data_IF_412868510760
#
_entry.id   IF_412868510760
#
_cell.length_a   1.000
_cell.length_b   1.000
_cell.length_c   1.000
_cell.angle_alpha   90.00
_cell.angle_beta   90.00
_cell.angle_gamma   90.00
#
_symmetry.space_group_name_H-M   'P 1'
#
loop_
_entity.id
_entity.type
_entity.pdbx_description
1 polymer ?
#
# COMPACT_ATOMS: atom_id res chain seq x y z
N UNK A 1 55.55 14.17 -24.40
CA UNK A 1 55.34 14.08 -22.82
C UNK A 1 54.16 14.57 -22.54
N UNK A 2 53.12 13.83 -21.63
CA UNK A 2 52.12 14.15 -21.14
C UNK A 2 52.25 15.04 -19.70
N UNK A 3 51.89 15.50 -18.98
CA UNK A 3 52.18 16.30 -18.01
C UNK A 3 50.61 16.40 -16.98
N UNK A 4 50.34 16.31 -16.15
CA UNK A 4 49.19 16.45 -15.15
C UNK A 4 49.36 17.59 -14.23
N UNK A 5 48.89 18.17 -13.25
CA UNK A 5 49.17 19.05 -12.07
C UNK A 5 48.21 17.97 -10.85
N UNK A 6 48.78 17.56 -10.64
CA UNK A 6 47.76 16.75 -9.22
C UNK A 6 46.96 17.98 -8.73
N UNK A 7 47.37 19.23 -8.51
CA UNK A 7 46.98 19.94 -7.34
C UNK A 7 46.01 20.84 -7.82
N UNK A 8 46.03 20.97 -8.93
CA UNK A 8 45.09 22.06 -9.55
C UNK A 8 44.36 21.72 -11.01
N UNK A 9 44.57 20.20 -11.52
CA UNK A 9 43.97 19.97 -12.40
C UNK A 9 43.26 18.21 -12.07
N UNK A 10 42.29 18.18 -13.12
CA UNK A 10 41.87 16.95 -13.09
C UNK A 10 42.32 15.88 -14.00
N UNK A 11 43.47 15.33 -13.33
CA UNK A 11 44.39 14.38 -13.90
C UNK A 11 43.95 13.19 -14.95
N UNK A 12 42.70 12.56 -14.43
CA UNK A 12 41.82 11.86 -15.81
C UNK A 12 41.36 12.85 -16.95
N UNK A 13 40.73 13.94 -17.00
CA UNK A 13 41.06 14.61 -17.95
C UNK A 13 42.02 14.95 -18.64
N UNK A 14 43.21 15.60 -17.88
CA UNK A 14 44.23 16.02 -18.63
C UNK A 14 44.84 14.54 -19.19
N UNK A 15 45.00 13.57 -18.55
CA UNK A 15 45.31 11.96 -19.32
C UNK A 15 44.52 12.12 -20.30
N UNK A 16 42.98 11.62 -20.44
CA UNK A 16 42.61 11.25 -21.54
C UNK A 16 42.60 12.39 -22.84
N UNK A 17 42.40 13.75 -22.35
CA UNK A 17 42.47 14.70 -23.40
C UNK A 17 44.17 14.86 -23.88
N UNK A 18 45.44 14.72 -23.42
CA UNK A 18 46.81 14.32 -24.16
C UNK A 18 46.75 12.60 -24.62
N UNK A 19 45.94 11.63 -24.41
CA UNK A 19 45.84 10.67 -24.75
C UNK A 19 45.11 10.22 -25.99
N UNK A 20 43.92 10.88 -26.16
CA UNK A 20 43.29 10.70 -26.94
C UNK A 20 44.27 12.42 -28.69
N UNK A 21 44.63 12.99 -27.94
CA UNK A 21 44.99 14.30 -29.31
C UNK A 21 46.27 14.13 -29.23
N UNK A 22 46.91 13.86 -28.40
CA UNK A 22 48.50 13.16 -28.76
C UNK A 22 48.82 12.46 -29.26
N UNK A 23 48.75 11.67 -27.60
CA UNK A 23 49.66 10.05 -27.63
C UNK A 23 48.91 8.84 -28.99
N UNK A 24 47.71 8.75 -29.51
CA UNK A 24 47.22 8.02 -30.08
C UNK A 24 47.24 8.48 -31.51
N UNK A 25 47.31 10.03 -31.99
CA UNK A 25 47.38 10.47 -33.13
C UNK A 25 48.85 10.62 -33.40
N UNK A 26 50.10 10.49 -32.87
CA UNK A 26 51.12 10.59 -32.97
C UNK A 26 51.86 8.38 -33.24
N UNK A 27 50.91 8.02 -32.30
CA UNK A 27 50.88 6.79 -32.89
C UNK A 27 50.89 5.91 -33.63
N UNK A 28 49.43 6.45 -34.71
CA UNK A 28 49.03 6.17 -35.28
C UNK A 28 50.00 6.66 -36.96
N UNK A 29 50.59 8.05 -36.55
CA UNK A 29 50.73 8.88 -37.56
C UNK A 29 52.46 7.76 -37.51
N UNK A 30 53.24 7.59 -36.78
CA UNK A 30 54.24 6.61 -36.79
C UNK A 30 54.50 4.77 -36.82
N UNK A 31 53.48 4.22 -36.82
CA UNK A 31 52.91 2.95 -36.88
C UNK A 31 51.73 3.06 -37.86
N UNK A 32 50.67 3.10 -37.63
CA UNK A 32 49.20 2.45 -38.34
C UNK A 32 49.19 2.92 -40.08
N UNK A 33 48.32 1.79 -40.84
CA UNK A 33 47.73 1.74 -41.80
C UNK A 33 46.92 2.47 -41.76
N UNK A 34 46.30 3.07 -42.92
CA UNK A 34 45.00 3.45 -43.37
C UNK A 34 43.85 3.01 -42.53
N UNK A 35 43.07 3.55 -41.64
CA UNK A 35 41.75 3.57 -40.68
C UNK A 35 40.90 3.99 -41.86
N UNK A 36 39.65 2.84 -41.63
CA UNK A 36 38.79 3.34 -43.03
C UNK A 36 38.19 3.76 -41.90
N UNK A 37 37.30 4.89 -42.50
CA UNK A 37 36.39 5.79 -41.93
C UNK A 37 34.99 4.70 -42.01
N UNK A 38 34.46 5.36 -41.07
CA UNK A 38 32.96 4.68 -40.26
C UNK A 38 32.64 3.68 -39.44
N UNK A 39 32.85 3.54 -38.13
CA UNK A 39 31.94 2.88 -37.75
C UNK A 39 31.90 3.47 -36.29
N UNK A 40 31.37 4.51 -35.58
CA UNK A 40 31.02 5.01 -34.24
C UNK A 40 29.93 3.87 -33.60
N UNK A 41 30.99 2.46 -33.38
CA UNK A 41 30.55 1.47 -32.43
C UNK A 41 30.71 1.69 -31.12
N UNK A 42 29.80 1.88 -30.24
CA UNK A 42 30.14 1.92 -29.09
C UNK A 42 31.63 1.43 -28.34
N UNK A 43 32.11 1.88 -27.85
CA UNK A 43 33.48 1.07 -27.30
C UNK A 43 33.49 0.45 -26.52
N UNK A 44 31.95 0.16 -25.78
CA UNK A 44 32.47 -0.64 -24.93
C UNK A 44 32.87 -2.30 -24.70
N UNK A 45 33.58 -2.55 -24.02
CA UNK A 45 34.09 -4.09 -23.84
C UNK A 45 33.50 -5.27 -22.88
N UNK A 46 33.05 -3.98 -22.31
CA UNK A 46 31.45 -4.71 -21.70
C UNK A 46 29.95 -5.21 -22.15
N UNK A 47 29.59 -6.06 -22.24
CA UNK A 47 27.89 -6.30 -22.26
C UNK A 47 27.31 -6.66 -20.92
N UNK A 48 26.46 -5.59 -20.71
CA UNK A 48 25.66 -5.86 -19.13
C UNK A 48 23.72 -6.44 -19.73
N UNK A 49 23.33 -7.42 -19.29
CA UNK A 49 22.47 -7.46 -19.28
C UNK A 49 21.48 -7.27 -17.86
N UNK A 50 20.29 -6.66 -18.39
CA UNK A 50 19.74 -5.92 -17.27
C UNK A 50 18.43 -7.05 -17.05
N UNK A 51 17.68 -7.65 -15.62
CA UNK A 51 16.52 -8.25 -15.74
C UNK A 51 16.07 -7.96 -14.78
N UNK A 52 14.83 -7.48 -14.36
CA UNK A 52 13.89 -6.70 -13.53
C UNK A 52 12.60 -7.65 -12.78
N UNK A 53 12.59 -9.23 -13.80
CA UNK A 53 11.93 -9.98 -13.33
C UNK A 53 11.95 -10.88 -12.38
N UNK A 54 13.17 -11.37 -12.12
CA UNK A 54 13.75 -12.60 -11.15
C UNK A 54 13.02 -12.26 -10.23
N UNK A 55 12.98 -11.45 -9.25
CA UNK A 55 12.46 -11.10 -7.54
C UNK A 55 11.07 -11.86 -7.79
N UNK A 56 10.39 -11.50 -8.61
CA UNK A 56 8.70 -11.59 -8.80
C UNK A 56 8.61 -13.22 -9.30
N UNK A 57 9.12 -13.21 -9.90
CA UNK A 57 9.79 -14.92 -10.43
C UNK A 57 9.26 -16.00 -9.61
N UNK A 58 10.84 -15.49 -9.06
CA UNK A 58 11.05 -16.25 -7.58
C UNK A 58 10.05 -16.41 -6.35
N UNK A 59 9.41 -15.42 -6.38
CA UNK A 59 8.52 -15.50 -5.61
C UNK A 59 7.13 -16.31 -5.91
N UNK A 60 6.77 -16.64 -6.72
CA UNK A 60 5.50 -16.92 -8.05
C UNK A 60 5.04 -15.70 -8.42
N UNK A 61 4.89 -14.59 -8.22
CA UNK A 61 4.49 -13.35 -8.56
C UNK A 61 4.68 -13.18 -9.93
N UNK A 62 3.03 -12.35 -10.38
CA UNK A 62 2.80 -11.94 -11.95
C UNK A 62 2.79 -10.50 -11.77
N UNK A 63 4.09 -9.82 -11.66
CA UNK A 63 4.20 -8.23 -11.75
C UNK A 63 4.85 -7.79 -12.49
N UNK A 64 4.93 -6.46 -13.28
CA UNK A 64 5.38 -5.47 -14.10
C UNK A 64 6.47 -4.17 -13.49
N UNK A 65 6.90 -3.73 -14.59
CA UNK A 65 7.83 -2.29 -13.78
C UNK A 65 7.19 -1.33 -14.09
N UNK A 66 6.52 -0.80 -13.03
CA UNK A 66 6.25 0.35 -13.19
C UNK A 66 7.25 1.46 -12.57
N UNK A 67 7.13 2.87 -12.87
CA UNK A 67 7.95 4.06 -12.19
C UNK A 67 6.54 5.10 -11.56
N UNK A 68 7.54 5.67 -10.37
CA UNK A 68 6.61 6.56 -9.35
C UNK A 68 6.92 8.07 -10.72
N UNK A 69 5.37 8.97 -10.34
CA UNK A 69 6.33 10.32 -11.02
C UNK A 69 5.58 10.99 -9.94
N UNK A 70 5.20 10.60 -8.65
CA UNK A 70 5.12 11.63 -7.78
C UNK A 70 4.70 10.90 -6.43
N UNK A 71 5.18 11.51 -5.55
CA UNK A 71 5.14 11.28 -4.01
C UNK A 71 4.99 12.55 -3.08
N UNK A 72 3.98 12.60 -2.76
CA UNK A 72 3.27 13.33 -1.77
C UNK A 72 2.84 13.48 -0.48
N UNK A 73 3.15 13.94 0.66
CA UNK A 73 2.49 14.05 1.84
C UNK A 73 1.29 14.92 2.00
N UNK A 74 0.34 14.22 2.80
CA UNK A 74 -0.94 14.79 2.43
C UNK A 74 -1.51 15.54 3.62
N UNK A 75 -0.48 15.09 4.83
CA UNK A 75 -0.72 15.41 6.43
C UNK A 75 -0.07 16.46 6.86
N UNK A 76 0.04 17.18 7.78
CA UNK A 76 0.81 18.66 8.74
C UNK A 76 1.85 17.03 9.29
N UNK A 77 3.20 17.58 10.40
CA UNK A 77 3.67 16.72 10.77
C UNK A 77 3.47 15.97 11.99
N UNK A 78 2.31 16.89 12.83
CA UNK A 78 1.66 16.40 14.30
C UNK A 78 0.82 15.24 14.12
N UNK A 79 -0.17 14.84 12.84
CA UNK A 79 -0.96 13.59 12.47
C UNK A 79 -0.31 12.70 12.13
N UNK A 80 -0.64 11.30 12.34
CA UNK A 80 0.12 10.30 11.21
C UNK A 80 -0.03 11.23 9.64
N UNK A 81 1.16 10.09 9.42
CA UNK A 81 1.28 10.15 8.23
C UNK A 81 0.70 9.92 7.33
N UNK A 82 -0.08 10.42 5.46
CA UNK A 82 -0.95 10.32 4.88
C UNK A 82 -0.21 10.85 3.50
N UNK A 83 0.05 9.56 2.66
CA UNK A 83 1.00 10.09 1.13
C UNK A 83 -0.07 10.06 0.19
N UNK A 84 0.27 10.50 -1.13
CA UNK A 84 -0.82 9.79 -2.11
C UNK A 84 0.87 9.57 -2.91
N UNK A 85 0.59 8.64 -3.60
CA UNK A 85 1.47 8.03 -4.75
C UNK A 85 1.32 8.26 -6.12
N UNK A 86 1.28 8.80 -7.05
CA UNK A 86 1.18 8.61 -8.27
C UNK A 86 1.94 7.39 -9.30
N UNK A 87 1.94 6.58 -9.84
CA UNK A 87 2.57 5.49 -10.75
C UNK A 87 2.22 6.00 -11.98
N UNK A 88 3.18 5.72 -12.96
CA UNK A 88 2.96 5.13 -14.42
C UNK A 88 2.97 3.84 -14.17
N UNK A 89 2.05 3.45 -14.93
CA UNK A 89 1.28 1.97 -14.98
C UNK A 89 2.37 1.40 -16.38
N UNK A 90 2.57 0.02 -16.29
CA UNK A 90 3.32 -0.55 -17.71
C UNK A 90 2.57 -0.62 -18.60
N UNK A 91 3.06 -1.10 -20.03
CA UNK A 91 2.09 -0.72 -20.96
C UNK A 91 1.26 -1.91 -20.86
N UNK A 92 0.30 -1.32 -21.55
CA UNK A 92 -1.08 -2.52 -21.76
C UNK A 92 -1.64 -2.83 -20.47
N UNK A 93 -1.36 -2.36 -19.50
CA UNK A 93 -2.19 -2.42 -18.25
C UNK A 93 -3.31 -1.38 -18.20
N UNK A 94 -4.73 -1.55 -17.72
CA UNK A 94 -5.76 -1.41 -17.79
C UNK A 94 -5.99 -1.36 -16.36
N UNK A 95 -7.23 -0.39 -15.79
CA UNK A 95 -7.52 -0.39 -14.64
C UNK A 95 -8.94 0.13 -14.46
N UNK A 96 -9.90 -0.28 -13.43
CA UNK A 96 -10.74 0.89 -13.73
C UNK A 96 -10.68 1.48 -12.15
N UNK A 97 -12.10 2.08 -11.77
CA UNK A 97 -12.53 2.82 -10.28
C UNK A 97 -12.87 1.55 -9.48
N UNK A 98 -12.40 1.42 -8.28
CA UNK A 98 -12.56 0.40 -7.39
C UNK A 98 -11.27 -0.78 -7.71
N UNK A 99 -10.67 -0.72 -8.27
CA UNK A 99 -9.39 -1.40 -8.28
C UNK A 99 -8.38 -1.26 -7.63
N UNK A 100 -7.77 -2.67 -7.19
CA UNK A 100 -6.31 -2.55 -6.85
C UNK A 100 -4.92 -2.30 -6.87
N UNK A 101 -4.26 -1.88 -6.61
CA UNK A 101 -2.70 -1.84 -6.85
C UNK A 101 -2.33 -2.70 -5.67
N UNK A 102 -1.23 -3.31 -6.59
CA UNK A 102 -0.77 -4.53 -5.64
C UNK A 102 0.45 -4.34 -5.45
N UNK A 103 1.47 -3.69 -4.78
CA UNK A 103 2.62 -3.54 -4.55
C UNK A 103 3.48 -4.76 -3.88
N UNK A 104 5.25 -4.70 -4.92
CA UNK A 104 5.98 -5.40 -4.11
C UNK A 104 6.68 -4.71 -3.26
N UNK A 105 6.90 -4.64 -1.86
CA UNK A 105 7.63 -3.56 -1.10
C UNK A 105 9.61 -4.72 -1.40
N UNK A 106 9.92 -3.50 -0.33
CA UNK A 106 11.72 -3.73 0.65
C UNK A 106 11.21 -3.74 1.57
N UNK A 107 12.13 -4.39 2.44
CA UNK A 107 12.42 -4.54 3.75
C UNK A 107 13.21 -3.19 4.35
N UNK A 108 13.05 -2.51 4.73
CA UNK A 108 13.80 -1.04 5.32
C UNK A 108 15.15 -1.52 5.87
N UNK A 109 15.96 -0.76 5.50
CA UNK A 109 17.68 -0.85 5.37
C UNK A 109 17.76 -1.01 7.17
N UNK A 110 17.20 -0.04 8.13
CA UNK A 110 17.41 -1.00 9.25
C UNK A 110 17.10 -1.98 9.81
N UNK A 111 15.79 -2.73 9.38
CA UNK A 111 15.86 -4.17 9.73
C UNK A 111 16.79 -5.14 9.09
N UNK A 112 16.98 -5.10 7.90
CA UNK A 112 18.19 -5.91 7.09
C UNK A 112 19.21 -5.61 8.23
N UNK A 113 19.91 -4.41 8.38
CA UNK A 113 21.10 -4.20 9.06
C UNK A 113 20.86 -4.84 10.58
N UNK A 114 19.82 -5.12 11.24
CA UNK A 114 19.29 -5.62 12.20
C UNK A 114 19.75 -7.62 12.28
N UNK A 115 19.59 -7.83 11.29
CA UNK A 115 19.50 -9.13 10.96
C UNK A 115 20.68 -9.71 10.49
N UNK A 116 21.70 -8.79 9.31
CA UNK A 116 22.77 -9.03 9.19
C UNK A 116 24.27 -9.12 10.61
N UNK A 117 23.54 -7.72 11.34
CA UNK A 117 24.37 -7.69 12.43
C UNK A 117 24.45 -8.77 13.50
N UNK A 118 23.12 -9.69 14.20
CA UNK A 118 22.21 -10.76 14.42
C UNK A 118 22.81 -12.28 14.16
N UNK A 119 23.74 -12.33 13.14
CA UNK A 119 24.08 -13.25 12.43
C UNK A 119 25.71 -12.71 12.13
N UNK A 120 26.15 -12.17 12.79
CA UNK A 120 27.35 -11.51 12.62
C UNK A 120 28.34 -11.92 11.23
N UNK A 121 27.96 -11.70 10.17
CA UNK A 121 27.51 -11.38 8.87
C UNK A 121 27.88 -10.02 8.02
N UNK A 122 28.77 -10.35 7.11
CA UNK A 122 29.17 -9.06 6.22
C UNK A 122 27.76 -8.76 5.41
N UNK A 123 27.64 -7.47 5.05
CA UNK A 123 26.08 -7.07 3.98
C UNK A 123 26.42 -7.60 2.86
N UNK A 124 27.56 -7.69 2.28
CA UNK A 124 27.64 -8.31 0.85
C UNK A 124 28.47 -9.65 1.05
N UNK A 125 28.16 -10.66 1.95
CA UNK A 125 28.22 -11.62 2.51
C UNK A 125 27.64 -12.41 1.39
N UNK A 126 28.16 -13.37 0.26
CA UNK A 126 27.34 -14.20 -0.49
C UNK A 126 26.93 -15.26 -0.36
N UNK A 127 25.50 -15.55 -0.16
CA UNK A 127 24.80 -16.87 0.77
C UNK A 127 24.40 -17.72 -0.99
N UNK A 128 24.55 -19.21 -0.46
CA UNK A 128 24.29 -19.93 -1.31
C UNK A 128 23.34 -20.74 -0.46
N UNK A 129 21.39 -20.62 -0.81
CA UNK A 129 20.75 -21.87 -0.19
C UNK A 129 21.04 -23.07 -1.27
N UNK A 130 20.43 -23.62 -0.68
CA UNK A 130 20.93 -25.40 -0.96
C UNK A 130 19.48 -26.26 -0.53
N UNK A 131 18.83 -26.77 -0.52
CA UNK A 131 17.43 -27.89 -0.58
C UNK A 131 18.29 -29.55 0.24
N UNK A 132 18.30 -30.26 1.18
CA UNK A 132 18.66 -30.97 1.38
C UNK A 132 18.15 -31.82 0.18
N UNK A 133 18.80 -33.13 -0.13
CA UNK A 133 18.55 -34.04 -1.35
C UNK A 133 17.28 -34.69 -1.28
N UNK A 134 16.56 -34.55 -0.14
CA UNK A 134 15.32 -35.33 0.66
C UNK A 134 14.00 -34.77 0.33
N UNK A 135 14.18 -33.31 0.52
CA UNK A 135 13.39 -32.36 0.34
C UNK A 135 12.19 -32.17 -0.69
N UNK A 136 11.07 -31.51 -1.00
CA UNK A 136 10.44 -32.17 -2.07
C UNK A 136 10.32 -30.70 -2.72
N UNK A 137 10.20 -30.89 -4.13
CA UNK A 137 10.28 -29.76 -5.20
C UNK A 137 9.63 -29.05 -5.10
N UNK A 138 9.13 -28.38 -3.62
CA UNK A 138 8.26 -26.95 -3.06
C UNK A 138 9.04 -26.16 -4.23
N UNK A 139 7.81 -25.30 -4.21
CA UNK A 139 8.19 -23.69 -4.39
C UNK A 139 8.76 -23.30 -3.27
N UNK A 140 10.21 -22.57 -3.42
CA UNK A 140 11.36 -22.13 -2.51
C UNK A 140 11.16 -20.56 -2.79
N UNK A 141 10.58 -19.67 -1.39
CA UNK A 141 10.75 -18.17 -1.57
C UNK A 141 11.91 -17.69 -1.59
N UNK A 142 12.62 -18.36 -1.94
CA UNK A 142 13.99 -17.56 -2.17
C UNK A 142 14.94 -18.28 -3.12
N UNK A 143 16.45 -17.57 -4.09
CA UNK A 143 17.22 -17.95 -5.11
C UNK A 143 17.63 -19.65 -4.55
N UNK A 144 17.77 -20.43 -4.78
CA UNK A 144 18.32 -21.53 -4.95
C UNK A 144 19.69 -22.07 -5.90
N UNK A 145 20.44 -22.64 -4.99
CA UNK A 145 21.98 -23.17 -6.12
C UNK A 145 22.87 -21.20 -6.63
N UNK A 146 21.94 -20.32 -6.06
CA UNK A 146 22.36 -18.95 -6.54
C UNK A 146 22.89 -18.29 -6.05
N UNK A 147 24.47 -17.77 -5.48
CA UNK A 147 25.22 -17.14 -5.12
C UNK A 147 24.14 -15.85 -4.98
N UNK A 148 23.54 -15.01 -3.66
CA UNK A 148 23.00 -13.54 -3.41
C UNK A 148 23.81 -13.64 -2.12
N UNK A 149 24.01 -11.93 -1.83
CA UNK A 149 24.38 -10.52 -1.07
C UNK A 149 23.30 -11.36 0.29
N UNK A 150 23.99 -11.36 1.61
CA UNK A 150 23.34 -11.36 2.61
C UNK A 150 22.05 -10.18 2.40
N UNK A 151 22.49 -8.78 2.33
CA UNK A 151 22.08 -7.55 2.22
C UNK A 151 20.74 -7.66 1.16
N UNK A 152 20.78 -8.31 0.11
CA UNK A 152 19.44 -8.79 -1.21
C UNK A 152 18.63 -9.52 -0.71
N UNK A 153 19.33 -11.31 -0.05
CA UNK A 153 18.32 -11.90 0.32
C UNK A 153 17.40 -11.55 1.54
N UNK A 154 17.68 -10.30 2.57
CA UNK A 154 17.10 -9.93 3.62
C UNK A 154 15.93 -8.68 3.19
N UNK A 155 16.42 -8.36 1.98
CA UNK A 155 15.94 -6.67 1.54
C UNK A 155 14.50 -7.32 0.63
N UNK A 156 14.30 -8.50 0.03
CA UNK A 156 13.58 -8.32 -0.68
C UNK A 156 13.05 -9.60 -1.10
N UNK A 157 13.49 -10.91 -0.34
CA UNK A 157 12.59 -12.53 -0.49
C UNK A 157 11.80 -12.50 0.74
N UNK A 158 12.55 -12.13 2.14
CA UNK A 158 11.85 -12.77 2.83
C UNK A 158 11.23 -11.30 4.24
N UNK A 159 10.31 -11.57 4.71
CA UNK A 159 9.42 -10.93 5.83
C UNK A 159 10.71 -10.93 6.80
N UNK A 160 10.99 -9.69 8.02
CA UNK A 160 11.71 -9.99 8.83
C UNK A 160 10.62 -9.24 9.54
N UNK A 161 9.85 -8.60 9.97
CA UNK A 161 8.62 -7.58 10.60
C UNK A 161 7.31 -8.82 11.00
N UNK A 162 7.43 -9.62 10.92
CA UNK A 162 6.00 -10.55 10.90
C UNK A 162 6.49 -11.47 11.84
N UNK A 163 5.16 -10.99 13.07
CA UNK A 163 5.00 -11.70 14.39
C UNK A 163 5.18 -13.21 14.77
N UNK A 164 6.21 -14.12 15.24
CA UNK A 164 6.55 -15.39 15.64
C UNK A 164 5.13 -15.62 16.13
N UNK A 165 5.61 -16.82 15.07
CA UNK A 165 4.20 -18.23 15.70
C UNK A 165 4.34 -19.14 17.04
N UNK A 166 3.52 -19.48 17.28
CA UNK A 166 3.91 -20.39 18.60
C UNK A 166 4.73 -21.56 18.16
N UNK A 167 5.33 -22.29 16.59
CA UNK A 167 6.46 -22.50 16.34
C UNK A 167 7.46 -22.39 16.55
N UNK A 168 7.77 -20.98 16.42
CA UNK A 168 8.73 -20.49 16.20
C UNK A 168 9.35 -20.24 17.44
N UNK A 169 8.47 -19.77 18.24
CA UNK A 169 8.70 -19.86 19.68
C UNK A 169 9.41 -20.84 20.29
N UNK A 170 8.68 -22.20 20.39
CA UNK A 170 9.47 -23.39 20.46
C UNK A 170 10.42 -23.98 19.74
N UNK A 171 11.33 -23.50 18.29
CA UNK A 171 12.64 -23.68 17.65
C UNK A 171 13.32 -22.75 18.71
N UNK A 172 12.74 -21.32 18.84
CA UNK A 172 13.81 -20.58 19.55
C UNK A 172 14.21 -21.39 21.06
N UNK A 173 13.03 -22.05 21.60
CA UNK A 173 13.37 -22.26 22.80
C UNK A 173 14.26 -23.56 23.54
N UNK A 174 14.10 -23.96 21.95
CA UNK A 174 14.93 -25.25 21.85
C UNK A 174 16.72 -25.14 21.63
N UNK A 175 16.67 -23.61 21.10
CA UNK A 175 18.02 -23.32 20.78
C UNK A 175 18.91 -22.77 21.94
N UNK A 176 17.53 -22.38 22.62
CA UNK A 176 18.05 -21.64 24.64
C UNK A 176 19.02 -22.54 24.94
N UNK A 177 20.29 -23.00 24.82
CA UNK A 177 20.40 -24.28 25.71
C UNK A 177 21.04 -23.67 26.86
N UNK A 178 21.95 -22.97 26.70
CA UNK A 178 22.51 -21.93 27.74
C UNK A 178 22.33 -21.29 28.51
N UNK A 179 20.29 -21.06 28.89
CA UNK A 179 20.02 -19.88 28.84
C UNK A 179 18.81 -20.65 29.59
N UNK A 180 18.64 -21.29 30.53
CA UNK A 180 17.48 -21.82 30.96
C UNK A 180 16.22 -20.70 31.53
N UNK A 181 16.54 -19.64 31.79
CA UNK A 181 15.31 -18.71 31.88
C UNK A 181 14.79 -18.35 30.76
N UNK A 182 15.32 -17.65 29.75
CA UNK A 182 14.77 -17.77 28.13
C UNK A 182 14.44 -18.60 27.43
N UNK A 183 14.43 -20.26 28.00
CA UNK A 183 14.11 -21.24 27.27
C UNK A 183 12.49 -21.52 28.02
N UNK A 184 12.41 -21.15 29.13
CA UNK A 184 11.52 -21.27 29.81
C UNK A 184 10.55 -20.13 30.03
N UNK A 185 10.57 -18.71 29.21
CA UNK A 185 9.88 -17.67 29.24
C UNK A 185 9.55 -17.78 27.57
N UNK A 186 10.00 -18.55 26.70
CA UNK A 186 9.65 -18.53 25.73
C UNK A 186 8.62 -20.01 24.96
N UNK A 187 9.03 -21.23 26.29
CA UNK A 187 8.08 -22.18 26.18
C UNK A 187 6.88 -21.75 26.82
N UNK A 188 6.93 -20.96 28.00
CA UNK A 188 5.15 -20.17 28.55
C UNK A 188 4.73 -19.30 27.46
N UNK A 189 5.56 -18.53 26.79
CA UNK A 189 4.87 -17.72 25.54
C UNK A 189 4.34 -18.88 24.66
N UNK A 190 5.00 -19.72 24.25
CA UNK A 190 4.04 -20.48 23.10
C UNK A 190 2.92 -21.20 24.01
N UNK A 191 3.01 -22.11 25.12
CA UNK A 191 2.27 -22.51 25.80
C UNK A 191 0.39 -22.36 26.16
N UNK A 192 1.14 -20.54 26.25
CA UNK A 192 -0.20 -20.00 26.91
C UNK A 192 -1.24 -18.67 25.69
N UNK A 193 -2.27 -19.02 25.40
CA UNK A 193 -3.12 -18.38 24.96
C UNK A 193 -2.82 -16.88 24.74
N UNK A 194 -3.27 -16.95 25.87
CA UNK A 194 -3.50 -15.46 26.65
C UNK A 194 -2.07 -14.59 26.55
N UNK A 195 -1.31 -14.99 26.64
CA UNK A 195 0.44 -14.16 26.68
C UNK A 195 0.62 -14.27 25.34
N UNK A 196 0.62 -15.40 24.57
CA UNK A 196 0.77 -15.39 22.92
C UNK A 196 0.04 -14.02 22.69
N UNK A 197 -0.94 -13.83 22.71
CA UNK A 197 -1.68 -12.76 21.84
C UNK A 197 -1.43 -11.38 22.22
N UNK A 198 -1.39 -10.99 23.75
CA UNK A 198 -0.66 -10.09 24.37
C UNK A 198 0.33 -9.50 24.02
N UNK A 199 1.39 -10.57 24.14
CA UNK A 199 2.35 -10.26 24.46
C UNK A 199 3.41 -10.47 23.03
N UNK A 200 3.18 -11.11 22.32
CA UNK A 200 3.98 -11.51 20.38
C UNK A 200 2.90 -10.97 19.66
N UNK A 201 1.74 -11.08 19.48
CA UNK A 201 0.41 -10.67 18.43
C UNK A 201 0.83 -8.70 18.35
N UNK A 202 -0.29 -8.97 19.43
CA UNK A 202 -0.67 -7.46 19.87
C UNK A 202 1.05 -6.21 19.77
N UNK A 203 2.07 -6.81 20.07
CA UNK A 203 3.11 -6.61 20.55
C UNK A 203 3.99 -6.56 18.99
N UNK A 204 3.36 -7.53 18.01
CA UNK A 204 4.29 -7.79 17.11
C UNK A 204 5.55 -7.98 16.67
N UNK A 205 6.08 -8.85 18.00
CA UNK A 205 7.08 -9.34 18.41
C UNK A 205 7.35 -10.51 17.14
N UNK A 206 8.64 -9.99 16.36
CA UNK A 206 9.08 -11.21 15.51
C UNK A 206 10.28 -12.16 16.01
N UNK A 207 10.52 -13.61 15.10
CA UNK A 207 11.54 -14.08 15.58
C UNK A 207 13.13 -13.19 15.79
N UNK A 208 13.14 -12.38 14.60
CA UNK A 208 14.57 -11.36 14.73
C UNK A 208 14.53 -10.35 16.25
N UNK A 209 13.45 -10.05 16.83
CA UNK A 209 13.23 -8.87 17.71
C UNK A 209 13.55 -9.85 19.00
N UNK A 210 12.96 -11.37 19.29
CA UNK A 210 13.44 -12.39 20.57
C UNK A 210 14.81 -12.61 19.95
N UNK A 211 15.38 -12.99 19.03
CA UNK A 211 16.79 -13.57 18.70
C UNK A 211 17.77 -12.08 19.48
N UNK A 212 17.17 -11.03 19.25
CA UNK A 212 18.18 -9.62 19.56
C UNK A 212 17.82 -9.90 21.00
N UNK A 213 16.65 -9.82 21.87
CA UNK A 213 16.52 -9.78 23.23
C UNK A 213 17.06 -10.83 23.95
N UNK A 214 17.71 -12.28 23.30
CA UNK A 214 17.92 -13.44 23.38
C UNK A 214 19.25 -13.39 22.98
N UNK A 215 20.60 -13.01 23.15
CA UNK A 215 21.60 -12.92 22.54
C UNK A 215 21.94 -14.06 22.56
N UNK A 216 21.99 -14.82 23.51
CA UNK A 216 22.45 -16.17 24.12
C UNK A 216 21.46 -17.33 23.03
N UNK A 217 20.72 -17.12 22.45
CA UNK A 217 20.85 -18.12 21.29
C UNK A 217 21.22 -18.39 20.49
N UNK A 218 22.19 -19.13 20.26
CA UNK A 218 22.51 -19.66 18.93
C UNK A 218 22.54 -20.01 17.60
N UNK A 219 21.06 -19.70 17.48
CA UNK A 219 20.36 -20.10 16.25
C UNK A 219 21.42 -20.44 14.83
N UNK A 220 20.87 -21.50 13.78
CA UNK A 220 22.19 -21.27 12.64
C UNK A 220 21.06 -20.35 11.76
N UNK A 221 21.85 -19.86 10.89
CA UNK A 221 21.03 -18.79 9.79
C UNK A 221 20.04 -19.84 8.75
N UNK A 222 20.47 -21.20 8.52
CA UNK A 222 18.93 -22.37 7.71
C UNK A 222 17.86 -22.05 8.70
N UNK A 223 18.24 -22.00 9.79
CA UNK A 223 16.65 -22.51 10.75
C UNK A 223 16.10 -21.21 11.02
N UNK A 224 16.90 -20.03 11.18
CA UNK A 224 16.22 -18.42 10.97
C UNK A 224 15.77 -18.64 9.60
N UNK A 225 16.13 -18.76 8.45
CA UNK A 225 15.60 -18.75 6.80
C UNK A 225 14.33 -19.42 6.61
N UNK A 226 14.28 -20.71 7.10
CA UNK A 226 13.35 -21.25 7.56
C UNK A 226 12.07 -20.85 8.28
N UNK A 227 12.11 -19.99 9.53
CA UNK A 227 11.30 -19.27 9.69
C UNK A 227 10.81 -18.24 9.36
N UNK A 228 11.39 -17.47 8.44
CA UNK A 228 11.02 -16.18 7.57
C UNK A 228 9.90 -16.48 6.42
N UNK A 229 8.52 -15.84 6.80
CA UNK A 229 7.70 -16.35 5.13
C UNK A 229 8.18 -15.57 4.09
N UNK A 230 7.93 -15.90 2.64
CA UNK A 230 8.46 -15.05 1.70
C UNK A 230 7.70 -13.26 1.97
N UNK A 231 8.61 -12.25 1.52
CA UNK A 231 8.19 -10.93 1.21
C UNK A 231 6.87 -10.94 0.29
N UNK A 232 5.64 -10.79 0.65
CA UNK A 232 4.13 -10.62 0.46
C UNK A 232 4.20 -9.04 -0.82
N UNK A 233 3.59 -9.49 -1.61
CA UNK A 233 2.84 -7.68 -1.72
C UNK A 233 1.72 -7.33 -1.18
N UNK A 234 1.31 -5.99 -1.04
CA UNK A 234 0.76 -5.32 -0.35
C UNK A 234 -0.41 -4.65 -1.76
N UNK A 235 -1.91 -5.04 -1.07
CA UNK A 235 -2.81 -4.27 -1.85
C UNK A 235 -3.39 -2.73 -1.53
N UNK A 236 -3.00 -2.05 -2.50
CA UNK A 236 -4.25 -0.69 -2.22
C UNK A 236 -4.84 0.23 -3.01
N UNK A 237 -6.24 0.18 -2.34
CA UNK A 237 -6.83 0.72 -2.93
C UNK A 237 -6.76 2.04 -4.13
N UNK A 238 -6.73 1.75 -5.29
CA UNK A 238 -6.49 3.13 -6.50
C UNK A 238 -7.32 4.23 -6.48
N UNK A 239 -7.02 5.16 -6.13
CA UNK A 239 -7.65 6.70 -5.69
C UNK A 239 -7.65 7.75 -6.82
N UNK A 240 -7.64 7.23 -8.16
CA UNK A 240 -7.55 7.91 -9.19
C UNK A 240 -8.80 7.22 -10.47
N UNK A 241 -9.45 7.82 -11.35
CA UNK A 241 -10.20 7.39 -12.11
C UNK A 241 -9.34 7.01 -13.64
N UNK A 242 -9.46 6.09 -14.44
CA UNK A 242 -8.87 5.77 -16.05
C UNK A 242 -9.38 7.02 -16.95
N UNK A 243 -10.73 7.72 -16.44
CA UNK A 243 -10.74 8.94 -17.46
C UNK A 243 -10.17 9.78 -17.73
N UNK A 244 -9.51 10.07 -16.14
CA UNK A 244 -8.23 11.37 -16.35
C UNK A 244 -6.93 11.08 -17.02
N UNK A 245 -6.50 9.88 -16.33
CA UNK A 245 -5.64 9.22 -16.80
C UNK A 245 -5.63 7.65 -17.14
N UNK A 246 -5.12 7.05 -18.23
CA UNK A 246 -5.35 5.18 -18.42
C UNK A 246 -4.51 5.09 -17.95
N UNK A 247 -3.30 5.84 -18.34
CA UNK A 247 -1.37 5.11 -18.18
C UNK A 247 -0.99 5.61 -16.40
N UNK A 248 -1.52 6.47 -15.80
CA UNK A 248 -1.12 6.95 -14.38
C UNK A 248 -2.43 6.23 -13.26
N UNK A 249 -2.07 5.72 -12.37
CA UNK A 249 -2.47 5.17 -11.15
C UNK A 249 -2.03 6.07 -10.29
N UNK A 250 -3.25 6.12 -9.11
CA UNK A 250 -2.85 6.73 -7.88
C UNK A 250 -3.30 5.97 -6.84
N UNK A 251 -2.61 5.70 -5.85
CA UNK A 251 -2.85 5.39 -4.57
C UNK A 251 -3.01 6.31 -3.31
N UNK A 252 -3.78 6.14 -2.27
CA UNK A 252 -3.76 6.83 -1.24
C UNK A 252 -3.91 5.96 0.08
N UNK A 253 -2.44 6.65 1.47
CA UNK A 253 -2.37 5.41 2.34
C UNK A 253 -2.20 6.69 3.59
N UNK A 254 -1.88 5.42 4.38
CA UNK A 254 -1.35 5.53 5.45
C UNK A 254 -0.01 5.37 5.81
N UNK A 255 1.04 6.46 6.30
CA UNK A 255 2.49 5.40 6.50
C UNK A 255 2.28 5.15 8.18
N UNK A 256 2.42 3.51 7.99
CA UNK A 256 2.35 3.01 9.64
C UNK A 256 3.89 3.15 10.32
N UNK A 257 3.30 4.07 11.54
CA UNK A 257 4.92 4.29 12.16
C UNK A 257 4.24 4.24 13.56
N UNK A 258 3.72 3.55 13.89
CA UNK A 258 3.53 3.41 15.76
C UNK A 258 4.51 2.83 16.70
N UNK A 259 4.39 3.72 17.96
CA UNK A 259 5.18 2.90 19.05
C UNK A 259 5.40 1.13 19.08
N UNK A 260 6.45 1.04 19.52
CA UNK A 260 6.99 -0.81 19.91
C UNK A 260 6.28 -0.81 21.07
N UNK A 261 5.00 -1.48 20.94
CA UNK A 261 4.66 -2.03 22.49
C UNK A 261 4.65 -2.82 23.26
N UNK A 262 6.09 -3.14 23.01
CA UNK A 262 7.08 -4.68 23.57
C UNK A 262 8.66 -4.01 24.07
N UNK A 263 8.65 -2.75 23.37
CA UNK A 263 10.18 -2.02 23.67
C UNK A 263 10.25 -0.80 23.66
N UNK A 264 10.39 -0.43 24.95
CA UNK A 264 10.67 1.47 25.06
C UNK A 264 11.74 1.68 24.10
N UNK A 265 11.34 3.21 23.67
CA UNK A 265 11.76 3.93 22.39
C UNK A 265 11.88 3.17 20.90
N UNK A 266 11.24 2.01 20.72
CA UNK A 266 11.32 1.82 19.34
C UNK A 266 10.03 1.81 18.87
N UNK A 267 9.66 2.02 17.37
CA UNK A 267 9.09 2.30 16.25
C UNK A 267 8.38 1.08 15.38
N UNK A 268 7.35 0.42 15.66
CA UNK A 268 6.73 -0.60 14.52
C UNK A 268 6.65 0.40 13.11
N UNK A 269 7.42 0.23 12.26
CA UNK A 269 7.14 0.82 11.04
C UNK A 269 6.18 -0.75 9.84
N UNK A 270 5.56 -0.50 8.92
CA UNK A 270 4.87 -1.09 8.46
C UNK A 270 6.27 -1.06 6.83
N UNK A 271 6.46 -2.59 6.31
CA UNK A 271 7.04 -2.28 5.50
C UNK A 271 6.89 -1.93 4.39
N UNK A 272 5.80 -2.24 3.78
CA UNK A 272 5.04 -1.66 2.26
C UNK A 272 4.56 -0.27 2.60
N UNK A 273 4.36 0.59 3.69
CA UNK A 273 4.20 1.68 3.65
C UNK A 273 5.04 2.61 3.88
N UNK A 274 6.35 2.00 4.73
CA UNK A 274 8.17 2.53 5.02
C UNK A 274 8.54 3.11 3.49
N UNK A 275 8.20 1.58 2.73
CA UNK A 275 8.89 1.84 1.35
C UNK A 275 8.35 2.56 0.52
N UNK A 276 7.78 2.51 0.43
CA UNK A 276 6.34 3.19 -0.64
C UNK A 276 6.44 5.09 0.06
N UNK A 277 6.35 5.49 1.59
CA UNK A 277 6.90 6.61 1.72
C UNK A 277 8.35 7.02 1.74
N UNK A 278 9.17 6.83 1.18
CA UNK A 278 10.79 6.60 0.83
C UNK A 278 10.72 6.96 -0.55
N UNK A 279 10.11 6.08 -1.50
CA UNK A 279 10.26 6.37 -2.93
C UNK A 279 10.06 7.80 -3.40
N UNK A 280 10.73 7.87 -4.45
CA UNK A 280 11.13 9.01 -5.05
C UNK A 280 10.62 9.01 -6.80
N UNK A 281 10.28 10.42 -7.76
CA UNK A 281 9.89 10.41 -8.70
C UNK A 281 10.86 9.58 -9.13
N UNK A 282 10.71 8.64 -10.44
CA UNK A 282 12.14 8.04 -11.41
C UNK A 282 12.14 6.71 -10.77
N UNK A 283 11.74 7.04 -9.50
CA UNK A 283 12.18 5.19 -9.12
C UNK A 283 11.04 3.89 -9.49
N UNK A 284 12.05 2.78 -10.18
CA UNK A 284 10.97 1.40 -10.55
C UNK A 284 10.17 0.67 -9.30
N UNK A 285 9.25 0.26 -9.87
CA UNK A 285 8.45 -0.54 -8.59
C UNK A 285 8.01 -1.49 -8.95
N UNK A 286 7.98 -2.62 -8.84
CA UNK A 286 7.31 -3.81 -9.13
C UNK A 286 5.49 -4.01 -8.91
N UNK A 287 4.71 -4.17 -9.74
CA UNK A 287 3.34 -3.50 -9.33
C UNK A 287 2.49 -4.66 -10.40
N UNK A 288 1.45 -4.78 -10.33
CA UNK A 288 0.21 -5.19 -11.10
C UNK A 288 -1.13 -4.43 -10.41
N UNK A 289 -2.06 -4.60 -11.45
CA UNK A 289 -3.39 -4.30 -11.19
C UNK A 289 -4.39 -5.85 -10.77
N UNK A 290 -5.02 -5.79 -9.49
CA UNK A 290 -6.01 -6.59 -9.36
C UNK A 290 -7.27 -5.86 -9.26
N UNK A 291 -8.00 -6.59 -9.72
CA UNK A 291 -9.16 -6.47 -9.73
C UNK A 291 -9.79 -6.45 -8.70
N UNK A 292 -11.24 -5.44 -8.39
CA UNK A 292 -11.82 -6.23 -7.22
C UNK A 292 -12.97 -7.03 -7.56
N UNK A 293 -12.49 -8.07 -6.04
CA UNK A 293 -13.19 -9.46 -6.20
C UNK A 293 -14.72 -9.03 -5.51
N UNK A 294 -15.17 -7.75 -5.18
CA UNK A 294 -16.63 -7.34 -4.88
C UNK A 294 -16.66 -6.30 -6.11
N UNK A 295 -17.70 -7.25 -7.26
CA UNK A 295 -18.00 -6.89 -8.16
C UNK A 295 -19.04 -5.47 -7.82
N UNK A 296 -19.59 -5.21 -6.80
CA UNK A 296 -20.35 -4.04 -6.41
C UNK A 296 -19.90 -3.31 -6.20
N UNK A 297 -18.29 -3.34 -5.66
CA UNK A 297 -17.51 -2.11 -5.21
C UNK A 297 -17.14 -1.22 -6.50
N UNK A 298 -17.43 -0.67 -7.40
CA UNK A 298 -17.42 0.14 -8.64
C UNK A 298 -18.51 1.22 -8.71
N UNK A 299 -18.07 2.45 -9.13
CA UNK A 299 -18.88 3.11 -9.32
C UNK A 299 -20.35 2.82 -10.08
N UNK A 300 -21.30 3.45 -10.28
CA UNK A 300 -22.65 2.81 -11.03
C UNK A 300 -22.32 3.54 -12.45
N UNK A 301 -22.68 2.75 -13.64
CA UNK A 301 -22.83 2.89 -14.61
C UNK A 301 -23.83 4.22 -15.12
N UNK A 302 -24.88 3.49 -14.43
CA UNK A 302 -26.27 4.49 -14.74
C UNK A 302 -26.28 5.61 -13.61
N UNK A 303 -25.89 6.89 -14.27
CA UNK A 303 -25.81 8.43 -13.20
C UNK A 303 -26.99 8.80 -12.70
N UNK A 304 -27.97 8.89 -12.93
CA UNK A 304 -29.20 8.11 -12.23
C UNK A 304 -29.51 7.54 -10.59
N UNK A 305 -28.23 6.86 -10.39
CA UNK A 305 -28.33 5.82 -9.28
C UNK A 305 -27.56 6.97 -8.28
N UNK A 306 -28.25 7.23 -7.01
CA UNK A 306 -27.51 7.75 -6.21
C UNK A 306 -26.24 7.00 -5.32
N UNK A 307 -25.31 7.73 -4.70
CA UNK A 307 -24.18 6.73 -4.09
C UNK A 307 -23.99 7.64 -2.84
N UNK A 308 -24.27 6.82 -1.87
CA UNK A 308 -23.52 7.29 -0.26
C UNK A 308 -22.00 5.88 -0.15
N UNK A 309 -21.05 7.08 0.48
CA UNK A 309 -20.10 6.92 0.52
C UNK A 309 -19.21 7.57 1.99
N UNK A 310 -19.35 6.45 2.70
CA UNK A 310 -18.56 6.68 4.18
C UNK A 310 -17.41 5.97 4.48
N UNK A 311 -16.18 6.63 4.57
CA UNK A 311 -14.89 6.28 4.88
C UNK A 311 -14.16 7.04 6.20
N UNK A 312 -13.00 6.33 6.80
CA UNK A 312 -12.10 7.13 7.51
C UNK A 312 -10.67 7.06 7.24
N UNK A 313 -9.55 7.95 7.36
CA UNK A 313 -8.57 8.35 7.08
C UNK A 313 -8.46 8.25 5.47
N UNK A 314 -7.40 7.19 5.06
CA UNK A 314 -7.07 6.62 3.88
C UNK A 314 -7.97 5.51 3.27
N UNK A 315 -9.08 5.40 4.13
CA UNK A 315 -10.47 4.82 3.47
C UNK A 315 -11.26 5.88 2.43
N UNK A 316 -10.76 7.05 2.58
CA UNK A 316 -11.04 7.84 1.05
C UNK A 316 -10.67 7.52 0.20
N UNK A 317 -9.69 7.03 -0.21
CA UNK A 317 -9.34 6.48 -1.20
C UNK A 317 -9.84 5.92 -2.54
N UNK A 318 -10.57 4.85 -2.87
CA UNK A 318 -11.63 4.71 -3.75
C UNK A 318 -12.22 5.25 -3.71
N UNK A 319 -12.89 5.98 -2.78
CA UNK A 319 -13.85 7.40 -3.11
C UNK A 319 -13.61 8.58 -3.59
N UNK A 320 -11.98 9.25 -3.77
CA UNK A 320 -11.63 9.45 -4.41
C UNK A 320 -11.16 9.25 -5.89
N UNK A 321 -11.01 8.50 -6.42
CA UNK A 321 -11.25 7.64 -7.63
C UNK A 321 -12.82 8.10 -8.40
N UNK A 322 -13.18 7.13 -7.41
CA UNK A 322 -15.24 7.74 -7.77
C UNK A 322 -15.77 8.61 -7.90
N UNK A 323 -15.04 9.62 -7.31
CA UNK A 323 -15.57 11.30 -7.39
C UNK A 323 -14.90 11.62 -8.50
N UNK A 324 -13.52 11.84 -9.04
CA UNK A 324 -12.79 12.02 -10.17
C UNK A 324 -13.18 11.73 -11.48
N UNK A 325 -13.98 10.09 -11.49
CA UNK A 325 -14.47 9.84 -12.42
C UNK A 325 -15.87 10.47 -12.83
N UNK A 326 -16.64 10.41 -11.55
CA UNK A 326 -18.10 11.42 -11.56
C UNK A 326 -17.65 13.02 -12.06
N UNK A 327 -16.73 13.24 -11.40
CA UNK A 327 -16.33 15.04 -12.31
C UNK A 327 -15.83 15.03 -13.64
N UNK A 328 -15.29 13.89 -14.29
CA UNK A 328 -14.78 14.08 -15.51
C UNK A 328 -16.13 13.56 -15.91
N UNK A 329 -16.98 12.68 -16.38
CA UNK A 329 -17.70 12.33 -16.82
C UNK A 329 -19.53 14.22 -16.60
N UNK A 330 -18.75 14.70 -15.75
CA UNK A 330 -19.90 16.05 -15.51
C UNK A 330 -19.19 17.13 -16.50
N UNK A 331 -18.08 17.18 -17.08
CA UNK A 331 -17.12 18.18 -17.41
C UNK A 331 -17.46 17.63 -18.99
N UNK A 332 -17.15 16.47 -19.22
CA UNK A 332 -17.67 16.11 -20.61
C UNK A 332 -19.45 16.42 -21.26
N UNK A 333 -20.09 16.56 -20.38
CA UNK A 333 -21.49 16.81 -20.72
C UNK A 333 -21.83 18.12 -20.51
N UNK A 334 -20.86 19.03 -20.08
CA UNK A 334 -20.78 20.32 -19.91
C UNK A 334 -20.49 20.87 -21.19
N UNK A 335 -19.38 20.14 -21.92
CA UNK A 335 -18.70 20.90 -22.97
C UNK A 335 -19.91 20.16 -24.23
N UNK A 336 -20.73 19.11 -23.94
CA UNK A 336 -22.02 18.92 -25.33
C UNK A 336 -23.05 19.63 -25.17
N UNK A 337 -23.66 19.63 -23.84
CA UNK A 337 -24.60 20.55 -23.37
C UNK A 337 -24.77 22.27 -23.91
N UNK A 338 -23.14 22.84 -24.07
CA UNK A 338 -22.97 23.96 -24.77
C UNK A 338 -23.45 24.23 -26.42
N UNK A 339 -23.55 23.24 -27.00
CA UNK A 339 -23.51 23.05 -28.18
C UNK A 339 -25.30 23.09 -28.69
N UNK A 340 -26.35 22.70 -27.46
CA UNK A 340 -28.01 22.88 -27.93
C UNK A 340 -28.26 23.83 -26.56
N UNK A 341 -29.23 24.54 -27.11
CA UNK A 341 -29.59 25.94 -25.72
C UNK A 341 -31.09 25.56 -25.19
N UNK A 342 -31.40 24.44 -25.26
CA UNK A 342 -32.69 23.95 -25.52
C UNK A 342 -33.52 23.02 -24.50
N UNK A 343 -32.43 22.51 -23.57
CA UNK A 343 -33.23 21.94 -22.29
C UNK A 343 -32.09 21.90 -21.24
N UNK A 344 -32.79 22.88 -20.35
CA UNK A 344 -31.69 22.84 -18.75
C UNK A 344 -32.20 22.26 -17.56
N UNK A 345 -33.41 20.57 -18.27
CA UNK A 345 -33.35 19.88 -17.23
C UNK A 345 -32.96 18.47 -17.48
N UNK A 346 -32.65 18.12 -18.31
CA UNK A 346 -31.90 17.21 -19.11
C UNK A 346 -30.51 16.66 -18.21
N UNK A 347 -30.32 15.69 -17.14
CA UNK A 347 -29.58 15.26 -17.20
C UNK A 347 -28.38 15.74 -15.90
N UNK A 348 -29.31 15.92 -14.83
CA UNK A 348 -28.45 16.57 -13.40
C UNK A 348 -27.90 15.09 -12.57
N UNK A 349 -26.65 14.76 -12.83
CA UNK A 349 -26.32 13.35 -12.43
C UNK A 349 -26.82 13.50 -10.68
N UNK A 350 -27.39 11.94 -10.49
CA UNK A 350 -28.02 11.53 -9.41
C UNK A 350 -26.74 11.60 -7.68
N UNK A 351 -27.19 12.37 -6.90
CA UNK A 351 -27.18 12.01 -5.89
C UNK A 351 -25.89 11.51 -5.48
N UNK A 352 -24.64 12.46 -4.84
CA UNK A 352 -23.74 11.60 -4.54
C UNK A 352 -23.34 12.57 -2.73
N UNK A 353 -23.16 11.68 -2.21
CA UNK A 353 -23.17 12.29 -0.31
C UNK A 353 -21.70 11.20 -0.57
N UNK A 354 -20.58 11.79 0.26
CA UNK A 354 -19.33 11.46 0.80
C UNK A 354 -19.50 11.59 2.39
N UNK A 355 -19.33 10.92 3.17
CA UNK A 355 -18.61 10.91 4.63
C UNK A 355 -17.48 10.68 5.32
N UNK A 356 -16.59 11.71 5.74
CA UNK A 356 -15.22 11.59 5.65
C UNK A 356 -15.01 11.80 7.03
N UNK A 357 -14.18 10.87 7.97
CA UNK A 357 -13.60 10.77 9.27
C UNK A 357 -12.47 10.93 9.28
N UNK A 358 -11.91 12.40 10.02
CA UNK A 358 -10.19 12.67 10.14
C UNK A 358 -10.81 12.89 12.11
N UNK A 359 -9.12 13.80 11.82
CA UNK A 359 -8.69 13.96 13.35
C UNK A 359 -9.20 15.07 13.66
N UNK A 360 -8.13 16.03 12.76
CA UNK A 360 -8.70 17.45 12.36
C UNK A 360 -8.50 18.27 11.61
N UNK A 361 -9.65 19.16 11.52
CA UNK A 361 -9.21 19.98 10.56
C UNK A 361 -8.19 20.88 9.63
N UNK A 362 -7.97 21.05 9.02
CA UNK A 362 -6.68 21.81 8.31
C UNK A 362 -5.32 20.74 7.99
N UNK A 363 -5.52 19.34 9.09
CA UNK A 363 -4.48 18.82 9.47
C UNK A 363 -4.04 17.08 8.91
N UNK A 364 -5.28 16.81 8.75
CA UNK A 364 -5.59 15.03 8.19
C UNK A 364 -6.72 15.28 7.16
N UNK A 365 -7.10 16.11 6.98
CA UNK A 365 -8.58 16.34 6.09
C UNK A 365 -8.05 16.36 4.36
N UNK A 366 -7.28 15.10 4.09
CA UNK A 366 -6.60 14.77 2.92
C UNK A 366 -7.75 15.17 1.56
N UNK A 367 -6.95 15.94 0.62
CA UNK A 367 -7.79 16.01 -0.57
C UNK A 367 -8.70 17.19 -0.01
N UNK A 368 -8.76 18.01 0.62
CA UNK A 368 -10.11 18.79 1.13
C UNK A 368 -10.00 19.76 -0.31
N UNK A 369 -9.20 20.33 -0.68
CA UNK A 369 -9.15 21.33 -2.10
C UNK A 369 -9.88 20.61 -2.79
N UNK A 370 -9.36 19.88 -3.16
CA UNK A 370 -9.99 19.23 -4.75
C UNK A 370 -11.35 18.34 -4.31
N UNK A 371 -11.55 18.05 -3.22
CA UNK A 371 -12.78 17.83 -3.11
C UNK A 371 -13.63 19.15 -2.98
N UNK A 372 -13.60 20.16 -2.55
CA UNK A 372 -14.52 20.97 -2.24
C UNK A 372 -14.35 21.81 -3.77
N UNK A 373 -13.56 21.53 -4.79
CA UNK A 373 -13.79 21.69 -6.45
C UNK A 373 -14.44 21.19 -6.93
N UNK A 374 -14.63 19.39 -7.05
CA UNK A 374 -15.43 18.89 -6.86
C UNK A 374 -17.32 19.08 -6.25
N UNK A 375 -17.06 19.13 -5.32
CA UNK A 375 -18.64 19.72 -4.59
C UNK A 375 -18.96 21.11 -5.54
N UNK A 376 -18.30 21.91 -5.78
CA UNK A 376 -18.53 23.61 -6.55
C UNK A 376 -19.08 22.31 -8.09
N UNK A 377 -19.10 22.00 -8.68
CA UNK A 377 -18.85 21.00 -9.60
C UNK A 377 -20.17 20.28 -9.77
N UNK A 378 -20.82 19.85 -8.43
CA UNK A 378 -22.22 18.94 -8.30
C UNK A 378 -22.01 17.38 -8.46
N UNK A 379 -20.27 17.26 -8.47
CA UNK A 379 -20.17 15.72 -8.72
C UNK A 379 -20.22 14.97 -7.21
N UNK A 380 -20.12 15.68 -5.86
CA UNK A 380 -20.62 15.37 -4.36
C UNK A 380 -20.64 15.83 -3.47
N UNK A 381 -21.67 15.88 -2.78
CA UNK A 381 -21.90 16.55 -1.58
C UNK A 381 -21.24 15.83 -0.32
N UNK A 382 -20.00 16.58 0.46
CA UNK A 382 -19.04 16.21 1.50
C UNK A 382 -19.32 16.38 2.83
N UNK A 383 -19.23 15.40 3.87
CA UNK A 383 -19.67 15.50 4.84
C UNK A 383 -18.33 15.25 5.90
N UNK A 384 -18.19 16.06 6.79
CA UNK A 384 -16.56 15.92 7.47
C UNK A 384 -16.64 15.65 9.54
N UNK A 385 -16.27 14.64 9.87
CA UNK A 385 -16.26 14.19 10.84
C UNK A 385 -15.36 14.37 11.42
N UNK A 386 -15.00 15.37 12.28
CA UNK A 386 -13.83 15.66 12.86
C UNK A 386 -13.75 14.81 14.59
N UNK A 387 -12.67 13.75 14.83
CA UNK A 387 -12.91 13.45 15.87
C UNK A 387 -12.12 13.65 16.82
N UNK A 388 -11.02 14.53 16.82
CA UNK A 388 -10.02 15.78 17.73
C UNK A 388 -10.53 17.09 17.25
N UNK A 389 -11.62 17.96 17.44
CA UNK A 389 -11.39 19.14 17.14
C UNK A 389 -11.09 20.02 17.75
N UNK A 390 -10.58 21.53 16.87
CA UNK A 390 -9.50 22.43 18.15
C UNK A 390 -10.39 23.43 18.49
N UNK A 391 -11.68 23.25 18.44
CA UNK A 391 -12.40 24.06 18.95
C UNK A 391 -13.09 23.86 20.39
N UNK A 392 -13.07 22.85 20.76
CA UNK A 392 -13.62 22.14 22.21
C UNK A 392 -15.10 21.58 21.60
N UNK A 393 -15.39 21.23 20.51
CA UNK A 393 -16.54 21.07 20.29
C UNK A 393 -16.66 19.72 20.71
N UNK A 394 -17.78 18.79 20.48
CA UNK A 394 -17.51 17.44 20.96
C UNK A 394 -16.88 16.91 19.47
N UNK A 395 -15.75 15.50 19.76
CA UNK A 395 -15.38 14.91 18.34
C UNK A 395 -16.57 13.98 18.23
N UNK A 396 -16.71 13.80 16.66
CA UNK A 396 -17.61 13.00 15.73
C UNK A 396 -16.76 12.40 14.93
N UNK A 397 -17.53 11.23 14.53
CA UNK A 397 -16.97 10.00 13.55
C UNK A 397 -18.46 10.21 12.82
N UNK A 398 -18.18 9.19 11.52
CA UNK A 398 -19.06 8.85 10.64
C UNK A 398 -19.89 8.65 10.43
N UNK A 399 -20.11 7.37 11.65
CA UNK A 399 -21.54 6.83 12.06
C UNK A 399 -22.54 7.97 12.39
N UNK A 400 -21.83 8.79 13.58
CA UNK A 400 -22.47 10.13 13.83
C UNK A 400 -23.20 10.78 13.02
N UNK A 401 -22.39 11.07 12.35
CA UNK A 401 -22.79 12.08 10.77
C UNK A 401 -24.19 11.65 10.24
N UNK A 402 -23.91 10.03 9.68
CA UNK A 402 -24.72 9.11 9.16
C UNK A 402 -26.17 9.27 10.20
N UNK A 403 -26.17 8.86 11.04
CA UNK A 403 -27.65 8.86 12.03
C UNK A 403 -28.05 10.22 11.95
N UNK A 404 -27.44 11.31 12.24
CA UNK A 404 -27.55 12.58 12.02
C UNK A 404 -28.98 12.63 10.53
N UNK A 405 -28.44 11.90 9.84
CA UNK A 405 -28.43 12.00 7.98
C UNK A 405 -29.61 11.40 8.07
N UNK A 406 -30.10 10.74 8.78
CA UNK A 406 -30.38 9.11 8.40
C UNK A 406 -31.75 8.99 7.61
N UNK A 407 -33.00 10.12 7.39
CA UNK A 407 -34.04 10.56 6.92
C UNK A 407 -33.72 10.25 5.62
N UNK A 408 -32.75 11.71 5.39
CA UNK A 408 -32.34 11.77 3.98
C UNK A 408 -31.63 10.38 2.91
N UNK A 409 -31.16 9.84 3.37
CA UNK A 409 -29.98 8.30 3.75
C UNK A 409 -31.47 7.27 3.34
N UNK A 410 -32.31 7.70 4.17
CA UNK A 410 -33.66 6.54 3.98
C UNK A 410 -34.11 7.23 2.59
N UNK A 411 -34.19 8.30 2.33
CA UNK A 411 -34.57 8.25 1.14
C UNK A 411 -33.63 7.99 -0.03
N UNK A 412 -32.80 8.32 -0.34
CA UNK A 412 -31.77 7.46 -1.42
C UNK A 412 -31.96 6.35 -1.25
N UNK A 413 -31.54 5.38 -0.06
CA UNK A 413 -31.58 4.38 -0.41
C UNK A 413 -33.34 3.68 -1.17
N UNK A 414 -34.69 4.26 -0.71
CA UNK A 414 -35.27 4.08 -1.80
C UNK A 414 -35.51 4.62 -2.85
N UNK A 415 -34.22 5.40 -3.13
CA UNK A 415 -34.27 5.72 -5.01
C UNK A 415 -33.41 4.71 -5.45
N UNK A 416 -32.74 3.66 -4.85
CA UNK A 416 -32.06 2.88 -5.44
C UNK A 416 -30.68 3.31 -5.20
N UNK A 417 -30.02 3.52 -4.01
CA UNK A 417 -28.37 4.25 -4.01
C UNK A 417 -27.92 2.71 -3.99
N UNK A 418 -26.70 3.41 -4.31
CA UNK A 418 -25.29 2.01 -3.77
C UNK A 418 -24.82 3.14 -2.75
N UNK A 419 -24.30 1.71 -1.61
CA UNK A 419 -23.75 2.47 -0.14
C UNK A 419 -22.24 2.05 -0.62
N UNK A 420 -21.08 2.30 -0.17
CA UNK A 420 -19.78 2.04 0.11
C UNK A 420 -19.70 2.32 1.19
N UNK A 421 -18.82 1.63 1.58
CA UNK A 421 -17.80 1.44 2.85
C UNK A 421 -16.63 0.97 2.68
N UNK A 422 -15.37 1.77 2.97
CA UNK A 422 -13.94 1.56 3.33
C UNK A 422 -13.38 2.29 4.29
N UNK A 423 -12.40 1.46 5.05
CA UNK A 423 -11.74 1.95 6.11
C UNK A 423 -11.11 0.66 6.49
N UNK A 424 -10.51 0.86 8.12
CA UNK A 424 -10.66 -0.13 8.92
C UNK A 424 -11.73 -1.37 9.77
N UNK A 425 -11.47 -2.13 9.76
CA UNK A 425 -12.56 -3.06 10.21
C UNK A 425 -13.45 -2.44 11.16
N UNK A 426 -12.60 -1.53 12.34
CA UNK A 426 -13.92 -0.90 13.37
C UNK A 426 -14.75 0.33 12.83
N UNK A 427 -14.15 0.57 11.52
CA UNK A 427 -15.36 1.77 11.15
C UNK A 427 -16.12 0.82 10.30
N UNK A 428 -15.74 -0.30 9.17
CA UNK A 428 -17.10 -0.98 8.89
C UNK A 428 -18.04 -1.10 9.44
N UNK A 429 -17.43 -2.30 10.74
CA UNK A 429 -18.47 -2.70 11.80
C UNK A 429 -19.45 -1.32 12.20
N UNK A 430 -18.92 -0.59 12.06
CA UNK A 430 -19.48 1.19 13.14
C UNK A 430 -20.83 1.91 11.73
N UNK A 431 -20.15 1.81 10.72
CA UNK A 431 -21.10 1.65 9.59
C UNK A 431 -22.09 1.04 9.79
N UNK A 432 -22.14 -0.07 9.68
CA UNK A 432 -22.81 -1.23 9.25
C UNK A 432 -23.89 -1.20 10.57
N UNK A 433 -23.42 -1.02 11.71
CA UNK A 433 -24.33 -0.90 12.93
C UNK A 433 -25.13 0.55 13.05
N UNK A 434 -24.91 1.61 12.24
CA UNK A 434 -25.78 2.91 12.32
C UNK A 434 -26.96 2.23 10.97
N UNK A 435 -26.45 1.91 9.84
CA UNK A 435 -27.47 1.38 8.95
C UNK A 435 -28.35 0.73 9.18
N UNK A 436 -28.15 -0.39 10.46
CA UNK A 436 -28.98 -1.48 10.81
C UNK A 436 -29.89 -0.52 11.94
N UNK A 437 -29.17 0.05 12.54
CA UNK A 437 -29.84 1.26 13.89
C UNK A 437 -31.24 1.96 13.00
N UNK A 438 -30.81 2.55 11.66
CA UNK A 438 -31.25 3.33 11.10
C UNK A 438 -32.95 2.38 10.47
N UNK A 439 -32.51 1.14 10.01
CA UNK A 439 -33.44 0.29 9.55
C UNK A 439 -34.15 -0.34 10.48
N UNK A 440 -34.27 -0.49 11.80
CA UNK A 440 -34.82 -0.85 12.79
C UNK A 440 -35.83 0.45 13.69
N UNK A 441 -35.48 1.76 13.21
CA UNK A 441 -36.32 3.11 13.67
C UNK A 441 -37.42 2.87 12.30
N UNK A 442 -37.00 2.77 11.20
CA UNK A 442 -38.12 2.95 9.84
C UNK A 442 -38.54 1.39 10.16
N UNK A 443 -38.73 0.83 10.20
CA UNK A 443 -39.46 -0.37 11.33
C UNK A 443 -40.59 -0.45 12.13
N UNK A 444 -40.01 0.32 13.20
CA UNK A 444 -40.83 0.91 14.04
C UNK A 444 -41.94 1.72 13.73
N UNK A 445 -41.32 3.04 13.02
CA UNK A 445 -42.30 3.82 12.57
C UNK A 445 -43.68 3.30 11.81
N UNK A 446 -43.00 2.50 10.31
CA UNK A 446 -43.76 1.44 9.60
C UNK A 446 -45.23 0.71 10.50
N UNK A 447 -44.27 0.34 11.89
CA UNK A 447 -44.99 -1.08 11.97
C UNK A 447 -45.88 -0.55 13.94
N UNK A 448 -46.30 0.99 13.47
CA UNK A 448 -47.66 1.30 14.84
C UNK A 448 -48.58 0.38 14.26
N UNK A 449 -48.57 -0.63 13.33
CA UNK A 449 -49.88 -1.51 12.85
C UNK A 449 -49.14 -2.85 12.91
N UNK A 450 -48.31 -3.10 13.84
CA UNK A 450 -48.22 -4.65 14.84
C UNK A 450 -47.84 -6.11 14.40
N UNK A 451 -46.59 -6.57 13.61
CA UNK A 451 -45.85 -7.05 13.81
C UNK A 451 -45.34 -8.08 14.53
N UNK A 452 -45.47 -9.39 15.15
CA UNK A 452 -44.32 -9.70 16.07
C UNK A 452 -43.01 -10.32 15.91
N UNK A 453 -42.66 -9.90 14.81
CA UNK A 453 -41.57 -10.10 14.40
C UNK A 453 -40.19 -9.18 14.93
N UNK A 454 -39.14 -10.21 15.54
CA UNK A 454 -37.22 -9.48 15.55
C UNK A 454 -37.34 -8.46 15.08
N UNK A 455 -37.28 -7.21 15.38
CA UNK A 455 -36.90 -6.15 14.16
C UNK A 455 -35.51 -5.97 13.86
N UNK A 456 -34.86 -6.55 15.14
CA UNK A 456 -33.23 -7.09 14.18
C UNK A 456 -32.89 -8.01 13.03
N UNK A 457 -33.80 -8.94 13.14
CA UNK A 457 -33.83 -9.69 12.06
C UNK A 457 -33.97 -9.58 10.94
N UNK A 458 -35.21 -8.45 10.37
CA UNK A 458 -35.63 -7.99 9.62
C UNK A 458 -34.65 -6.54 9.09
N UNK A 459 -33.99 -6.22 10.40
CA UNK A 459 -32.58 -4.96 9.68
C UNK A 459 -31.68 -6.22 8.91
N UNK A 460 -31.43 -7.34 9.34
CA UNK A 460 -30.32 -7.60 9.03
C UNK A 460 -30.35 -8.23 8.17
N UNK A 461 -31.49 -8.97 7.55
CA UNK A 461 -32.33 -9.63 6.17
C UNK A 461 -32.21 -8.31 5.00
N UNK A 462 -32.58 -7.44 5.74
CA UNK A 462 -32.74 -6.44 4.44
C UNK A 462 -31.41 -5.55 3.89
N UNK A 463 -30.45 -5.74 5.14
CA UNK A 463 -28.94 -5.27 4.70
C UNK A 463 -28.26 -6.81 4.01
N UNK A 464 -28.41 -7.67 4.59
CA UNK A 464 -28.07 -8.49 3.40
C UNK A 464 -28.92 -8.75 1.90
N UNK A 465 -29.89 -8.51 1.87
CA UNK A 465 -30.66 -8.23 0.43
C UNK A 465 -29.91 -7.13 -0.48
N UNK A 466 -29.58 -6.06 0.23
CA UNK A 466 -28.78 -4.96 -0.37
C UNK A 466 -27.36 -5.24 -1.19
N UNK A 467 -26.32 -6.42 -0.08
CA UNK A 467 -25.60 -6.42 -0.35
C UNK A 467 -25.72 -7.74 -1.85
N UNK A 468 -26.51 -8.46 -1.40
CA UNK A 468 -27.22 -9.69 -2.95
C UNK A 468 -27.10 -8.60 -4.03
N UNK A 469 -28.00 -7.81 -3.86
CA UNK A 469 -28.25 -6.68 -4.80
C UNK A 469 -27.08 -6.04 -5.49
N UNK A 470 -25.91 -5.86 -5.14
CA UNK A 470 -24.15 -5.47 -5.27
C UNK A 470 -24.62 -3.92 -4.98
N UNK A 471 -25.97 -3.15 -3.87
CA UNK A 471 -26.15 -2.17 -3.67
C UNK A 471 -25.66 -1.71 -2.04
N UNK A 472 -25.12 -2.53 -1.41
CA UNK A 472 -24.14 -2.50 -0.31
C UNK A 472 -22.64 -3.02 -0.40
N UNK A 473 -21.89 -2.22 -0.61
CA UNK A 473 -20.27 -2.97 -0.80
C UNK A 473 -19.33 -2.32 -0.16
N UNK A 474 -18.54 -3.31 0.47
CA UNK A 474 -17.62 -3.20 1.33
C UNK A 474 -16.08 -3.15 0.46
N UNK A 475 -15.31 -2.08 1.51
CA UNK A 475 -13.53 -2.69 1.15
C UNK A 475 -13.25 -2.24 2.25
N UNK A 476 -13.03 -3.13 3.14
CA UNK A 476 -12.01 -2.80 4.67
C UNK A 476 -11.37 -3.81 4.63
N UNK A 477 -10.23 -3.03 5.41
CA UNK A 477 -8.33 -4.17 5.46
C UNK A 477 -8.53 -3.92 7.05
N UNK A 478 -7.85 -4.73 7.64
CA UNK A 478 -7.08 -4.85 8.51
C UNK A 478 -5.72 -4.43 8.95
#
# INVERSE_FOLDING_TARGET
MGMADAANSDMFSDFDTWSELILWPAINLKFGRASSEGDVQSKSALHVDVSSSMRASTLGLQLQEGYVLENKLLTTPDVPAKRMLRFKLPPDTTYQCGDYLIVLPVNPAHAVCRAIRRFNISWDSMLTVRKPSHASDGITNMPLETPISAFELFSTYVELSQPASKRDLITLADAATTDTDAQAELQSLASSPNRFTEEVINNRLSPLDILIRHPSINLPLSTFLEMLPPLRVRQYSISSSPLASQSDCTITFSVLNSPHLSTENKRFVGVASTYLSELQAGDRVQISIRASNNKGFKPPLKEETPMIMACAGSGLAPFRGFIMDRAERNRGRRTELLSDDDHPEIGKPARAILYIGCRTKGKDDIHASELDEWTRQGAVDVRWAYSRPTDRSQGRHVQDLLFEDRNELLELIDQGARIYVCGGMSVGQGIRQVFKDMFIERCREVLENGSDGDEDVAAEEYLDSLKTEERYATDVFT
#
